data_IF_947513075927
#
_entry.id   IF_947513075927
#
_cell.length_a   1.000
_cell.length_b   1.000
_cell.length_c   1.000
_cell.angle_alpha   90.00
_cell.angle_beta   90.00
_cell.angle_gamma   90.00
#
_symmetry.space_group_name_H-M   'P 1'
#
loop_
_entity.id
_entity.type
_entity.pdbx_description
1 polymer ?
#
# COMPACT_ATOMS: atom_id res chain seq x y z
N UNK A 1 -30.42 2.06 -13.66
CA UNK A 1 -29.35 1.14 -13.14
C UNK A 1 -28.08 1.00 -13.55
N UNK A 2 -26.92 1.06 -13.27
CA UNK A 2 -25.62 1.02 -13.51
C UNK A 2 -25.41 0.14 -14.51
N UNK A 3 -25.71 -0.03 -16.15
CA UNK A 3 -25.68 -0.35 -17.21
C UNK A 3 -25.40 -1.65 -17.63
N UNK A 4 -25.79 -2.69 -17.18
CA UNK A 4 -25.96 -4.07 -16.76
C UNK A 4 -24.54 -4.26 -16.92
N UNK A 5 -24.12 -5.78 -16.31
CA UNK A 5 -23.05 -6.33 -16.13
C UNK A 5 -21.86 -6.53 -17.20
N UNK A 6 -20.57 -6.38 -17.14
CA UNK A 6 -19.57 -6.75 -17.54
C UNK A 6 -18.74 -7.77 -17.13
N UNK A 7 -18.53 -7.77 -16.28
CA UNK A 7 -17.63 -9.26 -16.07
C UNK A 7 -18.70 -9.76 -14.84
N UNK A 8 -18.20 -10.92 -14.67
CA UNK A 8 -18.47 -11.51 -13.77
C UNK A 8 -17.82 -12.18 -12.32
N UNK A 9 -16.49 -11.64 -12.34
CA UNK A 9 -15.49 -11.94 -11.25
C UNK A 9 -14.33 -10.67 -11.32
N UNK A 10 -13.90 -10.13 -10.17
CA UNK A 10 -13.55 -8.69 -10.29
C UNK A 10 -12.00 -8.99 -8.88
N UNK A 11 -11.22 -9.24 -9.83
CA UNK A 11 -9.62 -9.82 -9.13
C UNK A 11 -9.65 -8.62 -8.12
N UNK A 12 -9.45 -9.12 -6.80
CA UNK A 12 -8.73 -8.46 -5.86
C UNK A 12 -7.70 -8.57 -5.08
N UNK A 13 -6.98 -7.21 -3.85
CA UNK A 13 -5.77 -7.53 -3.99
C UNK A 13 -5.63 -7.63 -2.32
N UNK A 14 -4.91 -8.09 -1.62
CA UNK A 14 -4.05 -7.82 -0.08
C UNK A 14 -4.15 -6.85 0.01
N UNK A 15 -4.57 -5.87 0.66
CA UNK A 15 -4.05 -4.50 1.80
C UNK A 15 -3.12 -4.59 2.63
N UNK A 16 -2.02 -5.07 2.75
CA UNK A 16 -0.70 -5.38 3.35
C UNK A 16 -0.84 -4.34 5.29
N UNK A 17 -1.14 -2.99 4.46
CA UNK A 17 -0.38 -2.52 5.27
C UNK A 17 -1.29 -1.94 6.78
N UNK A 18 -2.53 -2.51 6.79
CA UNK A 18 -3.08 -2.74 7.97
C UNK A 18 -3.24 -3.79 8.80
N UNK A 19 -2.47 -5.09 8.07
CA UNK A 19 -2.47 -6.53 8.55
C UNK A 19 -1.19 -6.13 9.35
N UNK A 20 -0.49 -5.63 8.79
CA UNK A 20 0.74 -5.56 9.70
C UNK A 20 1.48 -4.86 10.55
N UNK A 21 1.79 -5.62 11.85
CA UNK A 21 1.73 -4.89 13.09
C UNK A 21 3.35 -4.58 13.23
N UNK A 22 3.87 -5.36 12.61
CA UNK A 22 5.67 -4.78 12.76
C UNK A 22 6.31 -3.89 11.18
N UNK A 23 6.23 -3.24 11.43
CA UNK A 23 6.36 -1.60 10.18
C UNK A 23 7.91 -1.78 9.76
N UNK A 24 8.19 -2.88 10.34
CA UNK A 24 9.99 -3.62 9.59
C UNK A 24 9.83 -4.44 8.27
N UNK A 25 10.77 -4.36 7.38
CA UNK A 25 10.78 -4.86 6.24
C UNK A 25 9.93 -6.29 6.46
N UNK A 26 10.91 -7.08 7.52
CA UNK A 26 10.39 -8.58 7.85
C UNK A 26 9.07 -8.84 7.90
N UNK A 27 8.14 -7.74 9.04
CA UNK A 27 6.61 -7.76 9.16
C UNK A 27 6.19 -7.70 8.27
N UNK A 28 6.01 -6.68 7.03
CA UNK A 28 5.73 -6.35 5.39
C UNK A 28 6.02 -7.97 4.63
N UNK A 29 7.15 -8.36 4.99
CA UNK A 29 7.36 -10.35 4.19
C UNK A 29 6.84 -10.89 5.12
N UNK A 30 6.46 -10.85 6.27
CA UNK A 30 5.37 -12.12 7.23
C UNK A 30 4.33 -11.81 6.44
N UNK A 31 3.62 -10.57 6.28
CA UNK A 31 2.30 -10.48 5.90
C UNK A 31 2.11 -10.73 4.72
N UNK A 32 2.70 -10.59 3.80
CA UNK A 32 2.82 -10.64 2.20
C UNK A 32 2.21 -12.42 2.28
N UNK A 33 3.84 -13.01 2.74
CA UNK A 33 3.59 -14.82 2.57
C UNK A 33 1.94 -15.03 3.37
N UNK A 34 1.88 -14.72 4.12
CA UNK A 34 0.52 -15.04 4.97
C UNK A 34 -0.86 -14.97 3.79
N UNK A 35 -0.86 -13.55 3.23
CA UNK A 35 -2.08 -13.18 2.12
C UNK A 35 -1.56 -14.25 0.59
N UNK A 36 -0.61 -14.67 0.65
CA UNK A 36 -0.23 -15.35 -0.52
C UNK A 36 -1.08 -16.60 -0.21
N UNK A 37 -0.58 -17.28 1.12
CA UNK A 37 -1.60 -18.65 1.42
C UNK A 37 -2.80 -18.47 1.47
N UNK A 38 -3.33 -17.46 2.20
CA UNK A 38 -4.94 -17.09 2.15
C UNK A 38 -5.30 -17.00 0.21
N UNK A 39 -4.65 -16.88 -0.30
CA UNK A 39 -4.94 -17.53 -1.63
C UNK A 39 -5.23 -16.12 -2.66
N UNK A 40 -4.50 -14.78 -1.91
CA UNK A 40 -4.27 -13.67 -2.77
C UNK A 40 -3.39 -13.88 -4.02
N UNK A 41 -3.61 -13.27 -4.66
CA UNK A 41 -2.81 -13.09 -5.89
C UNK A 41 -1.93 -12.03 -6.05
N UNK A 42 -2.18 -11.02 -5.74
CA UNK A 42 -1.80 -9.22 -5.84
C UNK A 42 -1.92 -8.81 -4.09
N UNK A 43 -0.83 -8.22 -3.88
CA UNK A 43 -0.73 -7.90 -2.60
C UNK A 43 -0.08 -6.11 -2.79
N UNK A 44 -0.43 -5.23 -2.27
CA UNK A 44 -0.48 -3.77 -1.89
C UNK A 44 0.16 -3.63 -0.82
N UNK A 45 1.35 -2.89 -1.11
CA UNK A 45 2.69 -2.24 0.05
C UNK A 45 2.54 -0.89 0.79
N UNK A 46 2.34 -0.15 1.13
CA UNK A 46 3.14 1.02 1.59
C UNK A 46 4.01 1.25 3.00
N UNK A 47 5.54 0.65 2.29
CA UNK A 47 6.37 0.79 3.81
C UNK A 47 6.95 2.01 3.78
N UNK A 48 6.63 3.11 3.46
CA UNK A 48 7.08 4.32 3.66
C UNK A 48 6.90 5.17 5.14
N UNK A 49 7.25 4.52 5.77
CA UNK A 49 7.28 5.32 7.30
C UNK A 49 8.55 6.36 7.58
N UNK A 50 8.36 7.73 7.91
CA UNK A 50 8.82 8.48 8.08
C UNK A 50 9.64 8.78 6.79
N UNK A 51 9.09 8.48 5.40
CA UNK A 51 9.34 9.55 4.49
C UNK A 51 9.01 10.31 4.45
N UNK A 52 10.03 11.66 4.11
CA UNK A 52 9.55 12.88 4.48
C UNK A 52 8.82 13.07 3.12
N UNK A 53 7.88 14.47 3.50
CA UNK A 53 6.86 14.84 2.11
C UNK A 53 8.05 15.57 1.53
N UNK A 54 8.04 15.84 0.41
CA UNK A 54 8.28 16.66 -0.85
C UNK A 54 8.16 18.45 -0.60
N UNK A 55 9.31 18.81 0.03
CA UNK A 55 9.39 19.82 0.29
C UNK A 55 9.82 20.85 -0.77
N UNK A 56 8.98 21.84 -0.78
CA UNK A 56 9.14 22.44 -2.21
C UNK A 56 10.45 24.20 -1.78
N UNK A 57 11.56 23.45 -2.68
CA UNK A 57 13.18 24.34 -2.14
C UNK A 57 13.20 25.63 -1.88
N UNK A 58 11.70 26.33 -3.10
CA UNK A 58 11.39 28.09 -3.06
C UNK A 58 11.04 28.61 -2.23
N UNK A 59 10.79 28.10 -0.45
CA UNK A 59 10.28 28.47 0.64
C UNK A 59 11.81 28.71 1.55
N UNK A 60 12.92 28.44 1.14
CA UNK A 60 14.07 28.57 1.56
C UNK A 60 14.56 29.75 1.14
N UNK A 61 14.26 30.78 0.44
CA UNK A 61 15.24 32.14 -0.02
C UNK A 61 14.34 33.03 0.73
N UNK A 62 13.96 33.51 1.17
CA UNK A 62 12.76 34.11 1.62
C UNK A 62 13.01 34.94 3.55
N UNK A 63 14.17 34.65 3.94
CA UNK A 63 14.92 34.96 5.24
C UNK A 63 16.15 35.11 5.40
N UNK A 64 16.79 36.13 4.50
CA UNK A 64 17.45 36.89 4.48
C UNK A 64 17.27 38.47 4.37
#
# INVERSE_FOLDING_TARGET
MFGGRVRDTLPVYANVNRATKSRKASGFAATAKAAVADGFRAVKAAPFDGFPPRVRLHLLSKQQ
#
